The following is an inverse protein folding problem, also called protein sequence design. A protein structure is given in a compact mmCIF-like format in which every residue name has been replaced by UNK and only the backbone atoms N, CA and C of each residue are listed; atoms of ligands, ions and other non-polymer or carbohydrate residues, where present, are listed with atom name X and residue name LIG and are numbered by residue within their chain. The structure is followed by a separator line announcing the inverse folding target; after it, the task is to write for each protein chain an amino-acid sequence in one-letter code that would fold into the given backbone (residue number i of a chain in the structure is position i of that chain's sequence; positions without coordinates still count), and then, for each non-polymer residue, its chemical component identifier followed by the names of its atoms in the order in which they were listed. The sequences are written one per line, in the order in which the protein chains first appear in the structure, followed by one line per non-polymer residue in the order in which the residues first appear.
data_IF_876422510727
#
_entry.id   IF_876422510727
#
_cell.length_a   1.000
_cell.length_b   1.000
_cell.length_c   1.000
_cell.angle_alpha   90.00
_cell.angle_beta   90.00
_cell.angle_gamma   90.00
#
_symmetry.space_group_name_H-M   'P 1'
#
loop_
_entity.id
_entity.type
_entity.pdbx_description
1 polymer ?
#
# COMPACT_ATOMS: atom_id res chain seq x y z
N UNK A 1 4.32 -6.74 -13.19
CA UNK A 1 4.03 -7.33 -11.95
C UNK A 1 3.75 -6.32 -11.06
N UNK A 2 3.22 -6.42 -10.13
CA UNK A 2 2.88 -5.21 -8.72
C UNK A 2 3.54 -5.84 -7.61
N UNK A 3 4.23 -4.79 -6.88
CA UNK A 3 4.66 -5.18 -5.84
C UNK A 3 4.54 -3.64 -4.40
N UNK A 4 4.24 -4.26 -3.22
CA UNK A 4 4.56 -2.81 -2.71
C UNK A 4 5.91 -3.17 -1.42
N UNK A 5 6.60 -2.29 -1.27
CA UNK A 5 7.74 -2.04 -1.04
C UNK A 5 7.38 -1.47 0.47
N UNK A 6 7.57 -2.07 1.58
CA UNK A 6 7.70 -1.11 3.26
C UNK A 6 9.44 -1.44 3.35
N UNK A 7 9.26 -0.51 3.19
CA UNK A 7 10.64 0.25 3.46
C UNK A 7 11.40 0.92 5.10
N UNK A 8 12.30 1.01 5.74
CA UNK A 8 13.35 1.61 6.53
C UNK A 8 14.34 2.40 6.70
N UNK A 9 14.54 3.70 6.99
CA UNK A 9 15.70 4.31 6.39
C UNK A 9 16.50 5.03 7.33
N UNK A 10 17.76 4.34 7.15
CA UNK A 10 18.82 4.00 8.00
C UNK A 10 18.86 5.37 9.08
N UNK A 11 19.02 6.73 8.69
CA UNK A 11 18.81 7.58 8.96
C UNK A 11 17.36 8.66 9.39
N UNK A 12 17.12 9.21 9.92
CA UNK A 12 16.01 10.21 10.47
C UNK A 12 16.39 11.41 9.49
N UNK A 13 17.44 12.12 9.70
CA UNK A 13 17.61 12.92 8.55
C UNK A 13 18.01 12.84 7.01
N UNK A 14 17.58 11.50 6.47
CA UNK A 14 17.87 11.39 5.13
C UNK A 14 16.39 10.79 4.50
N UNK A 15 15.77 11.05 5.68
CA UNK A 15 14.28 10.46 5.13
C UNK A 15 13.80 11.61 3.99
N UNK A 16 13.72 12.52 4.10
CA UNK A 16 13.36 13.35 2.92
C UNK A 16 14.36 13.39 1.24
N UNK A 17 15.45 12.92 1.26
CA UNK A 17 16.70 12.83 0.63
C UNK A 17 15.78 11.68 0.13
N UNK A 18 15.93 10.19 0.73
CA UNK A 18 15.50 8.88 0.14
C UNK A 18 14.11 8.80 -0.35
N UNK A 19 13.26 9.41 0.14
CA UNK A 19 11.90 9.80 -0.60
C UNK A 19 12.00 10.21 -1.86
N UNK A 20 12.71 11.41 -1.69
CA UNK A 20 12.72 11.80 -3.51
C UNK A 20 13.49 10.95 -4.31
N UNK A 21 14.68 10.53 -3.56
CA UNK A 21 15.22 9.27 -4.65
C UNK A 21 14.44 7.99 -5.51
N UNK A 22 13.95 7.72 -4.24
CA UNK A 22 12.87 6.46 -4.53
C UNK A 22 12.03 6.65 -5.81
N UNK A 23 11.42 8.22 -5.21
CA UNK A 23 10.33 8.92 -6.36
C UNK A 23 11.13 8.80 -8.02
N UNK A 24 11.89 8.51 -8.26
CA UNK A 24 12.71 9.56 -9.23
C UNK A 24 13.19 7.97 -9.94
N UNK A 25 13.09 6.77 -9.22
CA UNK A 25 13.48 5.61 -10.34
C UNK A 25 12.15 5.20 -11.00
N UNK A 26 12.01 4.90 -12.16
CA UNK A 26 11.04 4.94 -12.81
C UNK A 26 10.33 3.64 -12.97
N UNK A 27 10.43 2.53 -11.84
CA UNK A 27 9.76 1.35 -11.82
C UNK A 27 9.10 1.23 -10.23
N UNK A 28 8.94 2.83 -9.66
CA UNK A 28 8.46 3.36 -9.07
C UNK A 28 7.18 4.40 -9.34
N UNK A 29 6.10 3.56 -9.37
CA UNK A 29 4.71 4.23 -9.70
C UNK A 29 4.59 5.43 -8.44
N UNK A 30 4.19 5.39 -7.44
CA UNK A 30 4.44 5.75 -5.99
C UNK A 30 5.11 5.65 -4.92
N UNK A 31 5.29 6.60 -4.03
CA UNK A 31 5.84 6.61 -2.59
C UNK A 31 5.61 7.35 -1.73
N UNK A 32 5.27 7.39 -0.51
CA UNK A 32 5.16 7.84 0.51
C UNK A 32 5.74 7.60 1.63
N UNK A 33 6.32 8.48 1.85
CA UNK A 33 6.57 8.66 4.09
C UNK A 33 5.05 8.14 5.00
N UNK A 34 5.58 7.10 5.66
CA UNK A 34 4.25 6.43 6.31
C UNK A 34 4.91 6.99 8.03
N UNK A 35 3.22 6.82 8.81
CA UNK A 35 3.49 6.53 10.05
C UNK A 35 2.83 5.29 10.27
N UNK A 36 4.31 4.68 11.02
CA UNK A 36 3.85 3.02 11.85
C UNK A 36 5.41 2.59 11.66
N UNK A 37 5.30 1.10 11.72
CA UNK A 37 7.09 0.31 11.61
C UNK A 37 7.47 0.16 10.69
N UNK A 38 7.37 1.09 10.14
CA UNK A 38 8.31 1.16 8.37
C UNK A 38 8.38 3.03 8.04
N UNK A 39 9.34 3.45 7.63
CA UNK A 39 9.35 4.78 7.07
C UNK A 39 8.29 5.42 5.82
N UNK A 40 8.71 4.05 4.88
CA UNK A 40 8.10 4.54 3.83
C UNK A 40 7.50 3.05 2.70
N UNK A 41 6.79 3.48 2.26
CA UNK A 41 5.72 2.63 1.54
C UNK A 41 6.34 2.95 -0.52
N UNK A 42 6.47 2.19 -0.88
CA UNK A 42 6.38 2.43 -2.58
C UNK A 42 5.86 1.39 -3.14
N UNK A 43 4.99 1.74 -4.18
CA UNK A 43 4.52 0.91 -5.35
C UNK A 43 5.51 0.67 -6.04
N UNK A 44 5.68 -0.68 -6.49
CA UNK A 44 6.58 -0.78 -7.69
C UNK A 44 5.72 -1.74 -8.55
N UNK A 45 6.20 -1.20 -10.13
CA UNK A 45 5.95 -1.68 -10.89
C UNK A 45 7.06 -2.59 -11.94
N UNK A 46 7.17 -4.08 -12.08
CA UNK A 46 8.33 -4.55 -12.12
C UNK A 46 7.77 -5.60 -13.47
N UNK A 47 9.20 -5.98 -14.14
CA UNK A 47 8.23 -7.27 -15.52
C UNK A 47 9.02 -8.20 -14.99
N UNK A 48 9.39 -8.69 -13.80
CA UNK A 48 9.75 -9.71 -12.87
C UNK A 48 10.57 -9.76 -11.73
N UNK A 49 10.68 -11.14 -10.65
CA UNK A 49 11.20 -10.96 -9.44
C UNK A 49 12.74 -10.35 -9.74
N UNK A 50 13.25 -10.70 -10.83
CA UNK A 50 14.85 -10.25 -10.49
C UNK A 50 14.49 -8.73 -10.75
N UNK A 51 13.90 -7.65 -11.33
CA UNK A 51 14.09 -6.87 -11.30
C UNK A 51 13.16 -6.42 -10.48
N UNK A 52 12.58 -6.72 -9.65
CA UNK A 52 12.31 -5.92 -8.19
C UNK A 52 13.46 -6.17 -7.21
N UNK A 53 14.04 -7.31 -6.97
CA UNK A 53 15.64 -7.52 -6.59
C UNK A 53 16.64 -6.25 -6.62
N UNK A 54 17.00 -5.53 -8.16
CA UNK A 54 17.63 -4.75 -8.78
C UNK A 54 16.68 -3.29 -8.00
N UNK A 55 15.36 -2.99 -7.74
CA UNK A 55 14.62 -2.30 -7.65
C UNK A 55 14.91 -2.27 -6.02
N UNK A 56 15.33 -3.00 -5.03
CA UNK A 56 15.31 -3.35 -3.68
C UNK A 56 16.96 -2.98 -3.27
N UNK A 57 17.92 -3.03 -4.47
CA UNK A 57 19.47 -2.83 -4.32
C UNK A 57 19.63 -1.41 -4.44
N UNK A 58 18.55 -0.50 -5.43
CA UNK A 58 18.74 0.19 -5.67
C UNK A 58 17.74 1.31 -4.65
N UNK A 59 17.05 1.28 -3.85
CA UNK A 59 16.24 1.54 -2.65
C UNK A 59 17.34 2.01 -1.46
N UNK A 60 18.29 0.40 -1.41
CA UNK A 60 19.33 0.31 -0.51
C UNK A 60 21.01 1.63 -0.44
N UNK A 61 20.59 1.59 -1.84
CA UNK A 61 21.30 2.72 -2.21
C UNK A 61 21.54 4.27 -1.92
N UNK A 62 19.71 4.27 -1.76
CA UNK A 62 19.32 5.59 -1.38
C UNK A 62 18.91 5.49 0.20
N UNK A 63 19.53 4.80 0.68
CA UNK A 63 19.54 4.84 1.97
C UNK A 63 18.31 4.05 3.01
N UNK A 64 17.46 3.07 2.56
CA UNK A 64 16.51 2.29 2.96
C UNK A 64 17.42 0.79 3.69
N UNK A 65 17.48 0.27 4.64
CA UNK A 65 18.09 -0.21 5.36
C UNK A 65 17.44 -1.96 4.82
N UNK A 66 16.04 -1.70 5.75
CA UNK A 66 15.54 -2.96 5.79
C UNK A 66 13.99 -3.01 4.96
N UNK A 67 13.66 -3.82 4.03
CA UNK A 67 12.48 -4.13 3.12
C UNK A 67 12.15 -5.38 3.48
N UNK A 68 10.14 -4.97 3.18
CA UNK A 68 9.56 -5.68 3.10
C UNK A 68 9.21 -5.84 1.92
N UNK A 69 8.85 -6.84 0.87
CA UNK A 69 8.09 -7.11 -0.34
C UNK A 69 6.86 -7.37 -0.28
N UNK A 70 6.03 -6.99 -0.56
CA UNK A 70 4.36 -7.87 -0.44
C UNK A 70 3.92 -8.30 -1.97
N UNK A 71 3.94 -9.25 -2.78
CA UNK A 71 3.61 -8.90 -4.22
C UNK A 71 2.55 -9.71 -4.14
N UNK A 72 1.88 -8.19 -5.64
CA UNK A 72 0.31 -8.92 -5.43
C UNK A 72 -0.27 -10.03 -6.61
N UNK A 73 -0.76 -10.66 -5.84
CA UNK A 73 -1.64 -11.44 -6.80
C UNK A 73 -2.05 -11.20 -7.90
N UNK A 74 -1.70 -11.19 -9.21
CA UNK A 74 -2.70 -10.80 -10.42
C UNK A 74 -3.57 -11.58 -11.13
N UNK A 75 -3.72 -12.79 -9.76
CA UNK A 75 -4.69 -13.79 -10.53
C UNK A 75 -5.85 -13.32 -9.44
N UNK A 76 -5.83 -12.55 -8.69
CA UNK A 76 -6.71 -12.18 -7.27
C UNK A 76 -7.42 -11.50 -7.36
N UNK A 77 -7.67 -10.71 -6.30
CA UNK A 77 -8.62 -9.46 -6.22
C UNK A 77 -7.66 -8.44 -6.67
N UNK A 78 -7.98 -7.82 -7.44
CA UNK A 78 -7.38 -6.69 -8.20
C UNK A 78 -8.28 -5.39 -8.47
N UNK A 79 -7.78 -4.24 -7.92
CA UNK A 79 -8.83 -3.31 -8.99
C UNK A 79 -8.09 -2.02 -8.67
N UNK A 80 -8.35 -1.09 -9.34
CA UNK A 80 -7.83 0.56 -9.60
C UNK A 80 -8.78 1.27 -9.91
N UNK A 81 -9.36 2.56 -9.35
CA UNK A 81 -10.65 3.19 -9.59
C UNK A 81 -9.85 4.46 -10.70
N UNK A 82 -10.54 4.68 -11.58
CA UNK A 82 -10.16 5.96 -12.24
C UNK A 82 -9.47 7.23 -11.66
N UNK A 83 -8.72 7.54 -12.27
CA UNK A 83 -7.61 8.28 -11.43
C UNK A 83 -7.16 7.76 -10.50
N UNK A 84 -7.07 7.12 -10.09
CA UNK A 84 -6.17 6.41 -8.77
C UNK A 84 -4.72 6.59 -8.17
N UNK A 85 -3.78 6.70 -9.78
CA UNK A 85 -2.79 7.08 -9.58
C UNK A 85 -2.16 8.35 -9.01
N UNK A 86 -3.27 9.65 -9.89
CA UNK A 86 -3.13 10.62 -9.63
C UNK A 86 -3.37 11.20 -8.33
N UNK A 87 -4.54 11.03 -7.66
CA UNK A 87 -4.82 11.18 -6.33
C UNK A 87 -3.94 10.96 -5.32
N UNK A 88 -3.68 11.73 -4.25
CA UNK A 88 -2.82 11.93 -3.37
C UNK A 88 -3.82 10.63 -2.11
N UNK A 89 -2.79 10.09 -1.81
CA UNK A 89 -3.08 8.62 -0.51
C UNK A 89 -3.38 9.46 0.41
N UNK A 90 -4.07 9.38 1.76
CA UNK A 90 -4.10 9.91 3.23
C UNK A 90 -3.32 8.62 4.18
N UNK A 91 -3.85 7.37 3.21
CA UNK A 91 -3.29 6.05 4.26
C UNK A 91 -3.54 4.64 2.93
N UNK A 92 -2.37 3.39 3.71
CA UNK A 92 -3.07 2.44 3.26
C UNK A 92 -3.09 0.86 4.23
N UNK A 93 -4.26 0.56 3.95
CA UNK A 93 -4.53 -0.34 4.97
C UNK A 93 -4.66 -2.04 4.56
N UNK A 94 -3.57 -2.16 5.01
CA UNK A 94 -3.12 -3.89 5.03
C UNK A 94 -4.55 -4.71 5.74
N UNK A 95 -5.27 -5.42 5.38
CA UNK A 95 -6.02 -5.79 5.41
C UNK A 95 -5.51 -7.21 5.59
N UNK A 96 -6.26 -8.01 6.97
CA UNK A 96 -6.36 -9.40 7.21
C UNK A 96 -7.53 -9.98 7.19
N UNK A 97 -7.97 -11.02 6.27
CA UNK A 97 -9.12 -11.77 6.13
C UNK A 97 -9.34 -13.07 7.18
N UNK A 98 -10.20 -12.96 8.07
CA UNK A 98 -10.52 -14.31 8.50
C UNK A 98 -11.23 -15.31 7.94
N UNK A 99 -11.67 -15.08 6.34
CA UNK A 99 -11.56 -16.63 6.04
C UNK A 99 -11.03 -16.22 4.66
N UNK A 100 -10.78 -17.22 3.44
CA UNK A 100 -10.64 -16.89 2.21
C UNK A 100 -12.27 -17.00 1.52
N UNK A 101 -12.66 -15.82 1.40
CA UNK A 101 -14.45 -15.18 0.67
C UNK A 101 -13.92 -15.29 -0.83
N UNK A 102 -14.98 -15.49 -1.34
CA UNK A 102 -14.98 -15.36 -2.89
C UNK A 102 -14.28 -13.88 -2.81
N UNK A 103 -12.99 -13.74 -4.35
CA UNK A 103 -12.36 -12.57 -4.70
C UNK A 103 -13.51 -11.27 -4.90
N UNK A 104 -14.26 -12.00 -5.84
CA UNK A 104 -14.92 -11.43 -6.33
C UNK A 104 -16.42 -10.61 -6.05
N UNK A 105 -16.44 -10.85 -4.74
CA UNK A 105 -17.93 -10.47 -3.97
C UNK A 105 -16.59 -9.06 -3.26
N UNK A 106 -15.77 -9.19 -2.13
CA UNK A 106 -14.44 -8.17 -1.71
C UNK A 106 -14.18 -6.97 -2.73
N UNK A 107 -13.91 -7.30 -3.89
CA UNK A 107 -13.65 -6.17 -5.45
C UNK A 107 -15.38 -5.48 -4.71
N UNK A 108 -16.17 -5.98 -5.37
CA UNK A 108 -17.57 -4.97 -5.09
C UNK A 108 -17.59 -4.31 -4.16
N UNK A 109 -17.30 -4.98 -2.80
CA UNK A 109 -17.37 -4.31 -1.68
C UNK A 109 -16.19 -3.08 -1.07
N UNK A 110 -15.15 -3.37 -1.69
CA UNK A 110 -14.06 -2.76 -1.82
C UNK A 110 -13.97 -0.98 -2.73
N UNK A 111 -14.78 -1.92 -4.03
CA UNK A 111 -15.10 -0.52 -4.86
C UNK A 111 -16.48 0.11 -4.65
N UNK A 112 -17.05 0.16 -3.60
CA UNK A 112 -18.66 0.51 -3.20
C UNK A 112 -17.84 1.74 -2.12
N UNK A 113 -17.09 1.08 -1.17
CA UNK A 113 -16.17 2.58 -0.80
C UNK A 113 -15.87 3.71 -1.11
N UNK A 114 -15.92 4.86 -1.55
CA UNK A 114 -16.16 6.06 -2.24
C UNK A 114 -14.61 6.42 -2.70
N UNK A 115 -13.93 6.33 -0.80
CA UNK A 115 -12.58 6.86 -0.55
C UNK A 115 -11.47 5.87 -1.01
N UNK A 116 -12.01 4.55 -1.09
CA UNK A 116 -11.16 3.36 -1.38
C UNK A 116 -10.55 3.47 -2.68
N UNK A 117 -9.66 4.02 -3.06
CA UNK A 117 -9.07 3.82 -4.78
C UNK A 117 -8.60 2.51 -5.23
N UNK A 118 -7.85 1.87 -4.60
CA UNK A 118 -7.35 0.38 -5.35
C UNK A 118 -7.40 -0.09 -4.31
N UNK A 119 -7.32 -1.71 -4.54
CA UNK A 119 -7.11 -2.80 -3.40
C UNK A 119 -6.23 -3.99 -4.60
N UNK A 120 -5.64 -4.34 -3.55
CA UNK A 120 -5.16 -5.50 -4.28
C UNK A 120 -4.77 -6.54 -3.26
N UNK A 121 -4.83 -7.97 -3.89
CA UNK A 121 -4.83 -9.33 -3.21
C UNK A 121 -3.04 -9.45 -3.25
N UNK A 122 -2.46 -9.72 -1.80
CA UNK A 122 -0.43 -10.29 -1.93
C UNK A 122 -0.91 -11.27 -1.29
N UNK A 123 0.75 -12.06 -1.60
CA UNK A 123 1.24 -12.60 -1.04
C UNK A 123 1.72 -12.62 0.17
N UNK A 124 1.71 -12.89 1.33
CA UNK A 124 2.49 -13.16 2.57
C UNK A 124 1.50 -12.73 3.91
N UNK A 125 1.70 -11.47 4.39
CA UNK A 125 1.45 -11.64 6.06
C UNK A 125 -0.11 -11.36 5.86
N UNK A 126 -0.56 -10.20 5.09
CA UNK A 126 -1.46 -9.33 5.06
C UNK A 126 -1.93 -10.19 3.42
N UNK A 127 -3.65 -10.04 3.64
CA UNK A 127 -4.55 -11.04 2.38
C UNK A 127 -4.18 -9.56 1.14
N UNK A 128 -4.68 -8.16 2.12
CA UNK A 128 -5.30 -7.49 0.97
C UNK A 128 -4.59 -6.09 1.16
N UNK A 129 -4.15 -5.18 0.13
CA UNK A 129 -3.47 -3.90 0.32
C UNK A 129 -4.54 -3.14 -0.05
N UNK A 130 -5.16 -1.96 0.65
CA UNK A 130 -6.22 -0.62 -0.44
C UNK A 130 -5.56 0.47 0.25
N UNK A 131 -5.81 1.18 -0.66
CA UNK A 131 -5.23 2.99 -0.44
C UNK A 131 -6.62 3.49 -0.71
N UNK A 132 -5.97 4.82 0.30
CA UNK A 132 -7.14 5.58 0.58
C UNK A 132 -6.97 7.07 0.47
N UNK A 133 -8.15 7.74 -0.16
CA UNK A 133 -8.20 9.06 -1.18
C UNK A 133 -8.31 9.85 -0.14
N UNK A 134 -6.70 10.88 -0.28
CA UNK A 134 -6.58 12.34 0.70
C UNK A 134 -7.53 12.79 1.22
N UNK A 135 -8.51 13.03 0.86
CA UNK A 135 -10.10 13.94 1.07
C UNK A 135 -10.52 13.09 2.23
N UNK A 136 -10.68 11.58 2.72
CA UNK A 136 -11.28 10.87 3.68
C UNK A 136 -9.98 11.04 4.76
N UNK A 137 -9.16 11.81 5.15
CA UNK A 137 -8.33 12.21 6.20
C UNK A 137 -8.44 12.32 7.55
N UNK A 138 -9.50 14.04 7.40
CA UNK A 138 -10.13 14.16 8.29
C UNK A 138 -11.40 13.71 8.73
N UNK A 139 -12.03 12.65 8.10
CA UNK A 139 -12.98 12.00 8.47
C UNK A 139 -12.97 10.59 8.50
N UNK A 140 -11.36 9.99 8.85
CA UNK A 140 -11.27 8.53 8.16
C UNK A 140 -12.05 7.70 8.62
N UNK A 141 -12.30 7.80 10.02
CA UNK A 141 -13.39 6.69 11.08
C UNK A 141 -14.70 6.30 10.18
N UNK A 142 -15.28 7.42 10.17
CA UNK A 142 -16.69 7.35 9.51
C UNK A 142 -16.44 6.78 7.86
N UNK A 143 -15.74 7.87 6.81
CA UNK A 143 -15.75 7.38 5.67
C UNK A 143 -14.69 6.35 4.92
N UNK A 144 -13.93 5.92 5.99
CA UNK A 144 -13.30 4.40 5.82
C UNK A 144 -13.48 3.12 6.41
N UNK A 145 -13.19 3.40 7.81
CA UNK A 145 -13.23 2.53 8.59
C UNK A 145 -14.07 1.83 9.25
N UNK A 146 -14.81 2.63 9.38
CA UNK A 146 -16.80 2.06 9.53
C UNK A 146 -17.09 1.27 8.65
N UNK A 147 -16.61 2.00 7.60
CA UNK A 147 -17.47 0.91 6.62
C UNK A 147 -16.84 -0.19 6.15
N UNK A 148 -14.99 -0.21 6.19
CA UNK A 148 -14.41 -1.80 6.63
C UNK A 148 -14.96 -2.37 7.64
N UNK A 149 -15.49 -1.93 8.61
CA UNK A 149 -15.50 -2.72 10.28
C UNK A 149 -16.66 -3.45 9.96
N UNK A 150 -17.69 -3.21 9.34
CA UNK A 150 -19.06 -4.03 8.77
C UNK A 150 -18.75 -5.02 7.68
N UNK A 151 -17.81 -5.06 7.25
CA UNK A 151 -17.41 -6.71 6.08
C UNK A 151 -16.46 -7.57 7.51
N UNK A 152 -18.21 -7.73 7.97
CA UNK A 152 -17.11 -8.90 8.96
C UNK A 152 -16.20 -10.05 9.23
N UNK A 153 -16.12 -10.14 7.56
CA UNK A 153 -14.65 -10.82 7.35
C UNK A 153 -13.27 -10.21 7.47
N UNK A 154 -13.52 -9.05 7.62
CA UNK A 154 -12.26 -8.48 8.16
C UNK A 154 -11.91 -8.76 9.38
N UNK A 155 -10.45 -8.97 9.54
CA UNK A 155 -9.96 -9.45 10.95
C UNK A 155 -9.52 -7.60 11.17
N UNK A 156 -10.07 -6.90 12.13
CA UNK A 156 -9.73 -5.62 12.45
C UNK A 156 -8.26 -5.55 13.44
N UNK A 157 -8.40 -6.81 14.40
CA UNK A 157 -7.17 -6.70 15.34
C UNK A 157 -6.08 -6.72 14.72
N UNK A 158 -6.23 -7.65 13.20
CA UNK A 158 -4.73 -7.62 12.45
C UNK A 158 -4.39 -7.48 11.16
N UNK A 159 -5.67 -6.29 10.65
CA UNK A 159 -5.40 -5.27 9.81
C UNK A 159 -4.47 -4.09 10.32
N UNK A 160 -3.97 -3.33 9.40
CA UNK A 160 -2.78 -2.26 9.68
C UNK A 160 -2.81 -1.45 9.02
N UNK A 161 -3.45 -0.10 9.51
CA UNK A 161 -3.53 1.12 8.88
C UNK A 161 -2.12 1.86 8.78
N UNK A 162 -1.29 1.85 7.53
CA UNK A 162 -0.30 3.51 7.62
C UNK A 162 -0.93 4.91 7.06
N UNK A 163 -0.94 5.37 8.02
CA UNK A 163 -0.86 6.84 7.52
C UNK A 163 0.14 7.45 6.57
N UNK A 164 -0.33 8.39 5.47
CA UNK A 164 1.11 8.94 4.53
C UNK A 164 1.14 10.01 5.79
N UNK A 165 2.38 10.87 5.74
CA UNK A 165 2.91 12.18 5.97
C UNK A 165 2.21 13.06 5.22
N UNK A 166 1.95 14.08 5.63
CA UNK A 166 1.52 15.67 5.01
C UNK A 166 2.85 15.73 4.67
N UNK A 167 3.40 15.75 3.15
CA UNK A 167 4.50 16.42 3.14
C UNK A 167 3.55 17.80 2.26
#
# INVERSE_FOLDING_TARGET
MKAFVLGTVGSRSGLIETIQAIRSDKNVEESYLIWGPYDVLSKVNVESLKHLNSVLDTMRGYGVVDTNSLIVNEGGLSFEKEGASTKRKCAYIFIKMRRPSAPKLWEKYLMSIDEILEGHELFGMWDVVVSVDEDAREDFFNRVFKRLWLLTEVNMTSTHTMFTVKE
#
